data_IF_406974851023
#
_entry.id   IF_406974851023
#
_cell.length_a   1.000
_cell.length_b   1.000
_cell.length_c   1.000
_cell.angle_alpha   90.00
_cell.angle_beta   90.00
_cell.angle_gamma   90.00
#
_symmetry.space_group_name_H-M   'P 1'
#
loop_
_entity.id
_entity.type
_entity.pdbx_description
1 polymer ?
#
# COMPACT_ATOMS: atom_id res chain seq x y z
N UNK A 1 -7.01 -15.71 15.53
CA UNK A 1 -7.50 -14.41 14.84
C UNK A 1 -7.75 -14.95 13.16
N UNK A 2 -8.87 -14.78 13.02
CA UNK A 2 -9.52 -14.98 11.76
C UNK A 2 -9.23 -13.81 10.64
N UNK A 3 -8.53 -13.64 9.95
CA UNK A 3 -8.03 -12.66 8.74
C UNK A 3 -8.89 -13.02 7.49
N UNK A 4 -9.06 -11.98 6.75
CA UNK A 4 -10.04 -12.12 5.53
C UNK A 4 -9.24 -10.87 4.48
N UNK A 5 -8.82 -11.17 3.29
CA UNK A 5 -8.51 -10.08 2.53
C UNK A 5 -9.19 -9.79 1.61
N UNK A 6 -9.83 -9.00 0.59
CA UNK A 6 -11.00 -8.91 -0.39
C UNK A 6 -10.84 -7.29 -0.88
N UNK A 7 -11.30 -7.39 -2.48
CA UNK A 7 -11.09 -6.03 -2.29
C UNK A 7 -11.94 -4.73 -1.86
N UNK A 8 -11.29 -3.57 -1.99
CA UNK A 8 -11.60 -2.24 -1.15
C UNK A 8 -13.30 -1.88 -1.70
N UNK A 9 -14.43 -1.65 -1.28
CA UNK A 9 -15.77 -0.82 -1.64
C UNK A 9 -15.75 0.40 -0.91
N UNK A 10 -16.64 1.34 -1.60
CA UNK A 10 -16.83 2.59 -1.31
C UNK A 10 -17.16 2.70 0.57
N UNK A 11 -17.79 1.58 0.89
CA UNK A 11 -18.02 1.76 1.97
C UNK A 11 -16.75 1.45 3.06
N UNK A 12 -15.88 1.35 2.28
CA UNK A 12 -14.34 0.70 3.20
C UNK A 12 -14.25 2.14 3.90
N UNK A 13 -14.58 3.74 2.88
CA UNK A 13 -13.54 4.35 3.06
C UNK A 13 -13.20 4.77 4.40
N UNK A 14 -14.14 5.10 5.35
CA UNK A 14 -13.79 5.21 6.47
C UNK A 14 -13.17 4.67 7.33
N UNK A 15 -13.19 3.67 7.36
CA UNK A 15 -12.28 2.81 7.85
C UNK A 15 -10.70 2.66 7.22
N UNK A 16 -10.68 2.93 6.20
CA UNK A 16 -9.57 2.83 5.33
C UNK A 16 -9.00 4.17 6.09
N UNK A 17 -9.06 5.58 6.15
CA UNK A 17 -9.09 6.62 6.92
C UNK A 17 -8.63 6.67 7.90
N UNK A 18 -9.56 5.91 8.61
CA UNK A 18 -9.09 5.32 10.09
C UNK A 18 -7.77 5.09 10.47
N UNK A 19 -7.07 3.70 9.70
CA UNK A 19 -6.33 3.16 9.38
C UNK A 19 -5.30 4.35 8.67
N UNK A 20 -5.57 4.91 8.50
CA UNK A 20 -4.19 5.94 7.40
C UNK A 20 -3.81 6.74 8.68
N UNK A 21 -4.41 7.13 9.46
CA UNK A 21 -4.38 8.29 10.59
C UNK A 21 -4.35 7.57 11.57
N UNK A 22 -3.84 6.30 12.20
CA UNK A 22 -3.39 5.64 13.21
C UNK A 22 -1.99 5.11 13.10
N UNK A 23 -1.74 5.49 12.06
CA UNK A 23 0.18 4.93 11.79
C UNK A 23 0.81 6.19 12.21
N UNK A 24 2.39 5.95 13.10
CA UNK A 24 3.10 6.32 13.84
C UNK A 24 4.60 6.73 13.13
N UNK A 25 4.30 5.88 11.84
CA UNK A 25 5.64 6.75 10.61
C UNK A 25 4.88 6.54 9.48
N UNK A 26 5.75 7.63 8.59
CA UNK A 26 5.20 8.20 7.42
C UNK A 26 3.52 8.73 7.60
N UNK A 27 3.66 9.35 8.44
CA UNK A 27 2.35 10.01 8.64
C UNK A 27 1.81 11.18 8.16
N UNK A 28 0.46 11.80 8.00
CA UNK A 28 0.22 12.83 7.14
C UNK A 28 0.36 13.79 8.02
N UNK A 29 0.79 15.29 7.82
CA UNK A 29 1.33 16.59 8.83
C UNK A 29 0.12 16.60 8.99
N UNK A 30 -1.28 16.41 7.60
CA UNK A 30 -2.61 16.76 8.42
C UNK A 30 -3.87 15.89 7.08
N UNK A 31 -4.66 15.09 8.32
CA UNK A 31 -5.38 14.15 7.95
C UNK A 31 -5.92 14.73 6.40
N UNK A 32 -6.22 16.11 6.54
CA UNK A 32 -7.31 16.42 5.57
C UNK A 32 -6.44 16.27 4.35
N UNK A 33 -4.97 16.14 4.49
CA UNK A 33 -4.50 16.04 3.03
C UNK A 33 -4.83 14.68 2.41
N UNK A 34 -5.52 13.74 2.36
CA UNK A 34 -5.88 12.72 1.93
C UNK A 34 -7.58 12.52 2.43
N UNK A 35 -8.19 13.02 1.13
CA UNK A 35 -9.90 13.61 1.13
C UNK A 35 -10.83 11.91 0.39
N UNK A 36 -12.18 11.92 1.17
CA UNK A 36 -12.64 10.38 0.97
C UNK A 36 -12.66 10.54 -0.46
N UNK A 37 -12.87 11.72 -1.75
CA UNK A 37 -12.58 11.91 -2.67
C UNK A 37 -11.43 11.39 -3.17
N UNK A 38 -10.26 11.52 -2.70
CA UNK A 38 -9.28 10.85 -3.00
C UNK A 38 -9.34 9.38 -3.14
N UNK A 39 -9.98 8.86 -2.07
CA UNK A 39 -9.66 7.20 -1.72
C UNK A 39 -10.76 6.78 -2.56
N UNK A 40 -11.82 7.52 -3.45
CA UNK A 40 -12.52 6.69 -4.29
C UNK A 40 -12.12 6.92 -5.47
N UNK A 41 -11.09 8.01 -5.97
CA UNK A 41 -10.68 8.24 -7.35
C UNK A 41 -9.37 7.59 -7.37
N UNK A 42 -8.60 6.56 -6.26
CA UNK A 42 -7.68 5.74 -6.57
C UNK A 42 -8.12 4.69 -6.02
N UNK A 43 -8.55 4.02 -5.81
CA UNK A 43 -9.36 2.69 -5.44
C UNK A 43 -10.27 2.70 -6.95
N UNK A 44 -11.09 3.40 -7.64
CA UNK A 44 -11.75 3.27 -8.55
C UNK A 44 -11.90 3.75 -9.93
N UNK A 45 -11.27 5.23 -9.53
CA UNK A 45 -10.77 5.12 -11.16
C UNK A 45 -9.27 5.42 -12.02
N UNK A 46 -8.37 5.11 -10.56
CA UNK A 46 -7.17 5.12 -11.31
C UNK A 46 -6.40 3.51 -11.22
N UNK A 47 -6.83 2.70 -10.15
CA UNK A 47 -6.45 1.57 -9.83
C UNK A 47 -7.20 0.56 -9.13
N UNK A 48 -6.75 0.16 -8.09
CA UNK A 48 -7.61 -0.53 -7.37
C UNK A 48 -7.12 -0.94 -5.96
N UNK A 49 -7.67 -1.21 -5.59
CA UNK A 49 -7.40 -1.70 -3.66
C UNK A 49 -7.73 -2.60 -3.07
N UNK A 50 -7.29 -2.94 -1.61
CA UNK A 50 -7.40 -4.12 -0.91
C UNK A 50 -7.07 -3.73 0.47
N UNK A 51 -8.15 -4.66 0.92
CA UNK A 51 -8.50 -4.40 3.20
C UNK A 51 -8.42 -5.79 3.08
N UNK A 52 -7.48 -5.89 4.66
CA UNK A 52 -7.48 -7.04 5.11
C UNK A 52 -8.56 -6.52 6.48
N UNK A 53 -9.74 -7.60 6.42
CA UNK A 53 -10.47 -8.01 7.83
C UNK A 53 -9.93 -8.84 8.88
N UNK A 54 -10.04 -8.22 10.44
CA UNK A 54 -10.53 -9.16 11.35
C UNK A 54 -11.77 -8.91 11.70
N UNK A 55 -12.14 -9.87 12.28
CA UNK A 55 -13.98 -9.88 13.04
C UNK A 55 -14.70 -8.50 12.71
N UNK A 56 -14.58 -8.44 11.53
CA UNK A 56 -15.56 -7.75 10.77
C UNK A 56 -14.91 -5.82 10.66
N UNK A 57 -13.45 -5.92 11.22
CA UNK A 57 -12.71 -4.75 11.57
C UNK A 57 -11.65 -4.60 10.20
N UNK A 58 -11.25 -3.46 9.88
CA UNK A 58 -9.97 -3.16 8.40
C UNK A 58 -9.23 -2.63 9.44
N UNK A 59 -8.19 -3.42 9.12
CA UNK A 59 -6.98 -3.64 9.67
C UNK A 59 -6.02 -3.01 9.25
N UNK A 60 -5.86 -3.21 8.28
CA UNK A 60 -4.77 -2.97 6.85
C UNK A 60 -5.40 -2.54 5.54
N UNK A 61 -4.70 -2.25 4.74
CA UNK A 61 -4.95 -1.87 3.14
C UNK A 61 -4.09 -1.34 2.24
N UNK A 62 -3.91 -2.12 1.06
CA UNK A 62 -3.46 -1.55 0.36
C UNK A 62 -3.94 -1.02 -1.06
N UNK A 63 -3.34 0.36 -1.94
CA UNK A 63 -3.72 0.74 -2.98
C UNK A 63 -2.69 1.10 -3.83
N UNK A 64 -3.07 0.41 -5.25
CA UNK A 64 -2.11 0.88 -5.92
C UNK A 64 -2.47 1.69 -7.45
N UNK A 65 -1.99 3.05 -7.92
CA UNK A 65 -2.77 3.48 -8.88
C UNK A 65 -2.05 2.92 -10.15
N UNK A 66 -2.71 2.76 -11.37
CA UNK A 66 -2.57 2.70 -12.67
C UNK A 66 -1.67 3.80 -13.98
N UNK A 67 -2.62 4.80 -12.75
CA UNK A 67 -2.08 6.58 -13.81
C UNK A 67 -0.78 6.68 -13.96
N UNK A 68 -0.08 6.60 -12.74
CA UNK A 68 1.12 7.27 -12.46
C UNK A 68 2.50 6.26 -12.65
N UNK A 69 1.88 4.52 -12.30
CA UNK A 69 2.60 3.71 -11.99
C UNK A 69 2.70 3.65 -10.77
N UNK A 70 2.14 3.71 -9.28
CA UNK A 70 2.21 4.08 -8.09
C UNK A 70 1.88 3.47 -7.35
N UNK A 71 2.49 3.29 -6.25
CA UNK A 71 2.17 2.39 -5.06
C UNK A 71 1.76 3.43 -4.11
N UNK A 72 0.30 3.61 -4.09
CA UNK A 72 -0.23 4.61 -3.41
C UNK A 72 -0.15 4.65 -1.87
N UNK A 73 -0.72 3.65 -1.58
CA UNK A 73 -0.97 3.32 0.08
C UNK A 73 -0.69 1.97 0.24
N UNK A 74 0.02 1.57 1.15
CA UNK A 74 0.21 0.47 2.05
C UNK A 74 0.44 0.30 3.82
N UNK A 75 -0.90 0.19 4.40
CA UNK A 75 -0.63 0.70 5.78
C UNK A 75 -1.34 -0.21 6.81
N UNK A 76 -0.52 -0.45 7.94
CA UNK A 76 -1.13 -1.62 9.03
C UNK A 76 -2.07 -0.89 10.11
N UNK A 77 -3.12 -1.19 10.88
CA UNK A 77 -3.29 -0.38 12.13
C UNK A 77 -1.88 -0.67 12.89
N UNK A 78 -1.75 0.05 14.16
CA UNK A 78 -0.12 -0.43 14.90
C UNK A 78 -0.64 -1.64 15.75
N UNK A 79 -1.56 -1.88 16.08
CA UNK A 79 -2.22 -3.47 17.11
C UNK A 79 -2.37 -4.10 16.21
N UNK A 80 -1.92 -4.23 14.70
CA UNK A 80 -1.76 -5.67 14.16
C UNK A 80 -0.67 -5.53 13.19
N UNK A 81 0.21 -5.44 13.43
CA UNK A 81 1.62 -4.99 12.68
C UNK A 81 2.43 -6.64 13.18
N UNK A 82 2.90 -7.21 12.62
CA UNK A 82 4.04 -8.13 12.63
C UNK A 82 3.07 -9.76 12.91
N UNK A 83 2.03 -9.19 12.07
CA UNK A 83 1.56 -11.03 11.69
C UNK A 83 1.25 -11.23 10.48
N UNK A 84 2.05 -10.53 9.50
CA UNK A 84 2.05 -11.48 7.90
C UNK A 84 0.53 -10.16 7.44
N UNK A 85 -0.50 -9.93 7.48
CA UNK A 85 -0.96 -8.74 6.83
C UNK A 85 -0.35 -7.78 5.71
N UNK A 86 0.66 -7.54 6.28
CA UNK A 86 1.29 -6.32 5.28
C UNK A 86 1.73 -6.92 3.98
N UNK A 87 2.44 -7.98 4.42
CA UNK A 87 3.07 -8.77 2.92
C UNK A 87 1.89 -9.49 2.37
N UNK A 88 0.92 -9.92 2.71
CA UNK A 88 -0.65 -9.99 2.00
C UNK A 88 -1.42 -9.30 0.83
N UNK A 89 -1.20 -7.99 1.81
CA UNK A 89 -1.38 -6.96 1.02
C UNK A 89 -0.77 -6.69 0.03
N UNK A 90 0.46 -6.40 0.27
CA UNK A 90 1.48 -6.32 -0.83
C UNK A 90 1.27 -6.99 -2.08
N UNK A 91 1.55 -8.54 -1.67
CA UNK A 91 1.93 -9.55 -2.89
C UNK A 91 0.46 -9.67 -3.79
N UNK A 92 -1.06 -9.50 -3.20
CA UNK A 92 -2.40 -9.33 -4.14
C UNK A 92 -2.13 -8.07 -5.06
N UNK A 93 -1.66 -6.93 -4.01
CA UNK A 93 -1.94 -5.76 -4.80
C UNK A 93 -0.81 -5.87 -6.07
N UNK A 94 0.28 -6.39 -6.30
CA UNK A 94 1.56 -6.39 -7.02
C UNK A 94 1.25 -7.48 -8.16
N UNK A 95 0.81 -8.86 -7.30
CA UNK A 95 0.26 -9.47 -8.08
C UNK A 95 -0.83 -9.21 -9.53
N UNK A 96 -2.02 -8.58 -9.34
CA UNK A 96 -3.05 -7.42 -9.61
C UNK A 96 -2.44 -6.24 -10.46
N UNK A 97 -1.62 -6.08 -9.88
CA UNK A 97 -0.77 -4.80 -10.71
C UNK A 97 -0.04 -5.85 -11.93
N UNK A 98 0.52 -6.62 -12.08
CA UNK A 98 1.64 -7.13 -13.04
C UNK A 98 1.05 -7.87 -14.11
N UNK A 99 -0.30 -8.08 -13.50
CA UNK A 99 -1.36 -8.46 -14.28
C UNK A 99 -1.93 -7.44 -15.39
N UNK A 100 -2.18 -6.06 -14.79
CA UNK A 100 -2.43 -4.53 -15.75
C UNK A 100 -1.75 -5.00 -16.59
N UNK A 101 -0.02 -4.49 -16.65
CA UNK A 101 1.01 -3.66 -17.45
C UNK A 101 2.26 -4.53 -16.82
N UNK A 102 3.37 -4.42 -17.58
CA UNK A 102 4.64 -4.87 -17.41
C UNK A 102 5.58 -3.79 -16.94
N UNK A 103 4.68 -2.39 -17.34
CA UNK A 103 5.83 -1.05 -16.21
C UNK A 103 6.59 -1.26 -15.20
N UNK A 104 7.64 -0.33 -14.83
CA UNK A 104 8.01 -0.64 -13.33
C UNK A 104 7.12 -0.02 -12.30
N UNK A 105 7.20 -0.27 -11.27
CA UNK A 105 5.97 -0.02 -10.64
C UNK A 105 6.88 1.20 -9.17
N UNK A 106 6.86 2.69 -9.15
CA UNK A 106 7.24 3.23 -7.99
C UNK A 106 6.58 3.37 -6.25
N UNK A 107 7.56 3.57 -5.87
CA UNK A 107 6.68 4.03 -4.23
C UNK A 107 7.71 4.79 -3.66
N UNK A 108 7.10 5.74 -2.86
CA UNK A 108 8.11 6.52 -2.23
C UNK A 108 7.77 6.20 -0.32
N UNK A 109 8.75 6.49 0.27
CA UNK A 109 8.73 6.33 1.94
C UNK A 109 9.51 7.05 2.55
N UNK A 110 9.11 7.35 4.15
CA UNK A 110 10.14 7.99 4.82
C UNK A 110 11.50 7.24 5.01
N UNK A 111 12.74 7.75 5.20
CA UNK A 111 14.00 6.63 5.26
C UNK A 111 13.77 6.59 6.93
N UNK A 112 14.81 5.50 7.39
CA UNK A 112 14.91 4.89 8.77
C UNK A 112 13.39 4.19 9.54
N UNK A 113 12.53 4.10 8.74
CA UNK A 113 11.17 3.45 8.86
C UNK A 113 10.92 1.77 8.98
N UNK A 114 9.70 1.24 9.41
CA UNK A 114 9.91 -0.54 9.42
C UNK A 114 9.39 -0.52 7.94
N UNK A 115 9.03 0.43 7.52
CA UNK A 115 8.23 0.78 5.85
C UNK A 115 9.52 0.26 4.98
N UNK A 116 11.07 1.07 5.49
CA UNK A 116 12.06 1.09 4.15
C UNK A 116 12.40 -0.40 4.41
N UNK A 117 12.70 -0.94 5.94
CA UNK A 117 13.19 -2.55 5.94
C UNK A 117 12.44 -2.92 5.00
N UNK A 118 10.96 -3.19 5.15
CA UNK A 118 9.84 -4.27 4.88
C UNK A 118 10.76 -4.14 3.01
N UNK A 119 9.82 -2.49 2.31
CA UNK A 119 10.89 -2.59 1.12
C UNK A 119 11.74 -3.29 0.55
N UNK A 120 12.96 -3.09 1.38
CA UNK A 120 14.49 -3.35 0.88
C UNK A 120 14.18 -4.80 0.81
N UNK A 121 13.79 -5.29 1.77
CA UNK A 121 13.48 -7.35 2.12
C UNK A 121 12.77 -7.92 1.44
N UNK A 122 11.60 -6.96 0.46
CA UNK A 122 10.74 -7.39 -0.13
C UNK A 122 11.39 -7.53 -1.99
N UNK A 123 12.54 -6.99 -2.01
CA UNK A 123 13.24 -7.07 -3.51
C UNK A 123 12.69 -5.57 -4.27
N UNK A 124 12.59 -4.64 -3.56
CA UNK A 124 12.26 -3.10 -4.33
C UNK A 124 13.74 -2.58 -4.08
N UNK A 125 13.99 -2.04 -5.33
CA UNK A 125 15.40 -1.56 -5.92
C UNK A 125 15.50 0.06 -4.95
N UNK A 126 16.19 0.60 -4.53
CA UNK A 126 16.53 2.05 -4.23
C UNK A 126 16.74 2.92 -5.64
N UNK A 127 15.71 4.11 -6.19
CA UNK A 127 15.89 4.14 -7.26
C UNK A 127 16.12 6.06 -7.58
N UNK A 128 16.49 6.48 -6.08
CA UNK A 128 17.18 8.24 -5.61
C UNK A 128 15.83 8.30 -4.90
N UNK A 129 15.75 9.47 -5.09
CA UNK A 129 14.51 10.42 -4.02
C UNK A 129 13.31 10.51 -4.83
N UNK A 130 12.31 11.22 -3.74
CA UNK A 130 11.00 11.91 -3.90
C UNK A 130 10.67 12.37 -2.90
N UNK A 131 11.43 13.88 -3.14
CA UNK A 131 11.05 14.60 -2.14
C UNK A 131 12.01 14.86 -1.23
N UNK A 132 11.54 14.03 0.04
CA UNK A 132 12.21 13.74 1.30
C UNK A 132 12.06 11.80 1.97
N UNK A 133 11.50 11.47 0.47
CA UNK A 133 11.36 10.16 0.34
C UNK A 133 12.69 9.09 0.10
N UNK A 134 12.49 8.16 0.06
CA UNK A 134 13.68 6.98 -0.59
C UNK A 134 12.53 6.62 -1.94
N UNK A 135 12.90 6.80 -2.78
CA UNK A 135 11.97 6.10 -4.47
C UNK A 135 12.78 4.74 -4.01
N UNK A 136 11.47 3.81 -4.36
CA UNK A 136 11.80 2.71 -4.54
C UNK A 136 11.09 2.02 -6.01
N UNK A 137 11.59 1.43 -6.33
CA UNK A 137 10.95 0.18 -7.76
C UNK A 137 11.19 -0.56 -7.36
N UNK A 138 10.03 -1.58 -8.28
CA UNK A 138 9.82 -2.75 -8.46
C UNK A 138 9.20 -3.15 -10.34
N UNK A 139 10.43 -3.65 -10.94
CA UNK A 139 10.38 -4.26 -12.19
C UNK A 139 9.21 -5.41 -12.53
N UNK A 140 8.70 -5.44 -13.59
CA UNK A 140 8.07 -6.83 -14.00
C UNK A 140 8.79 -8.09 -13.57
N UNK A 141 9.77 -8.34 -14.32
CA UNK A 141 10.87 -9.49 -14.37
C UNK A 141 11.35 -9.37 -12.57
N UNK A 142 11.33 -8.81 -12.24
CA UNK A 142 11.81 -9.24 -10.75
C UNK A 142 10.66 -9.11 -10.16
N UNK A 143 9.71 -8.74 -10.20
CA UNK A 143 8.21 -9.33 -9.54
C UNK A 143 8.25 -10.72 -9.82
N UNK A 144 8.22 -11.07 -10.89
CA UNK A 144 7.75 -12.52 -11.51
C UNK A 144 8.88 -13.56 -11.48
N UNK A 145 10.25 -13.04 -10.91
CA UNK A 145 11.11 -14.10 -10.81
C UNK A 145 11.36 -13.95 -9.13
N UNK A 146 10.56 -13.67 -8.80
CA UNK A 146 10.90 -13.51 -7.07
C UNK A 146 10.85 -14.76 -6.16
N UNK A 147 11.93 -15.20 -5.05
CA UNK A 147 12.07 -16.91 -4.73
C UNK A 147 12.44 -16.42 -3.85
#
# INVERSE_FOLDING_TARGET
>A
MKTAIREARPEDIPQIQTVRNSVKENMLSDPALVTDADCKEFLFERGKGWVCEIESQIVGFSIVDLKENNIWALFMHPDFENLGIGRKLHDIMLDWYFEQTQKDVWLGTDPGTRAETFYRKSGWLEAGTHGNEIKFEMTFNNWKNRR
#
